data_IF_430795729163
#
_entry.id   IF_430795729163
#
_cell.length_a   1.000
_cell.length_b   1.000
_cell.length_c   1.000
_cell.angle_alpha   90.00
_cell.angle_beta   90.00
_cell.angle_gamma   90.00
#
_symmetry.space_group_name_H-M   'P 1'
#
loop_
_entity.id
_entity.type
_entity.pdbx_description
1 polymer ?
#
# COMPACT_ATOMS: atom_id res chain seq x y z
N UNK A 1 -9.64 -24.69 -37.06
CA UNK A 1 -9.75 -25.57 -35.49
C UNK A 1 -11.03 -24.92 -34.86
N UNK A 2 -11.81 -25.55 -33.81
CA UNK A 2 -12.91 -25.02 -33.52
C UNK A 2 -12.30 -25.06 -31.87
N UNK A 3 -12.26 -23.62 -30.97
CA UNK A 3 -12.44 -23.96 -29.83
C UNK A 3 -13.70 -23.32 -28.91
N UNK A 4 -13.82 -23.73 -27.61
CA UNK A 4 -14.69 -23.18 -27.03
C UNK A 4 -14.89 -22.39 -26.18
N UNK A 5 -15.02 -21.21 -25.87
CA UNK A 5 -15.22 -20.42 -24.82
C UNK A 5 -16.20 -20.22 -23.54
N UNK A 6 -15.96 -20.36 -22.12
CA UNK A 6 -16.53 -20.50 -20.97
C UNK A 6 -16.26 -19.29 -20.11
N UNK A 7 -17.58 -19.19 -19.26
CA UNK A 7 -17.39 -17.84 -18.27
C UNK A 7 -17.80 -16.96 -18.41
N UNK A 8 -18.34 -16.59 -19.71
CA UNK A 8 -19.71 -15.91 -19.90
C UNK A 8 -20.53 -16.31 -19.76
N UNK A 9 -22.39 -15.61 -19.73
CA UNK A 9 -23.21 -16.48 -19.71
C UNK A 9 -23.64 -17.72 -20.37
N UNK A 10 -22.67 -17.70 -21.22
CA UNK A 10 -23.29 -18.96 -22.36
C UNK A 10 -21.66 -19.64 -23.23
N UNK A 11 -21.56 -20.94 -23.17
CA UNK A 11 -20.01 -21.07 -24.09
C UNK A 11 -20.49 -21.04 -25.46
N UNK A 12 -19.24 -19.93 -25.75
CA UNK A 12 -19.03 -19.86 -27.26
C UNK A 12 -18.40 -20.44 -27.88
N UNK A 13 -18.46 -20.73 -29.23
CA UNK A 13 -17.79 -21.85 -29.95
C UNK A 13 -16.97 -20.95 -31.45
N UNK A 14 -15.82 -21.02 -31.19
CA UNK A 14 -14.92 -20.03 -32.37
C UNK A 14 -14.00 -20.68 -32.98
N UNK A 15 -14.18 -20.63 -34.87
CA UNK A 15 -13.69 -20.95 -35.45
C UNK A 15 -12.30 -20.26 -35.34
N UNK A 16 -10.86 -20.59 -35.42
CA UNK A 16 -10.00 -20.13 -35.24
C UNK A 16 -8.73 -20.41 -35.99
N UNK A 17 -7.95 -20.19 -37.08
CA UNK A 17 -6.36 -20.77 -38.17
C UNK A 17 -5.48 -20.24 -36.34
N UNK A 18 -4.45 -21.30 -36.75
CA UNK A 18 -3.02 -21.56 -36.20
C UNK A 18 -2.50 -20.00 -36.01
N UNK A 19 -2.65 -19.34 -37.07
CA UNK A 19 -1.89 -17.83 -37.12
C UNK A 19 -2.67 -16.93 -36.57
N UNK A 20 -3.80 -17.02 -36.26
CA UNK A 20 -4.98 -16.33 -35.53
C UNK A 20 -3.94 -15.46 -33.76
N UNK A 21 -4.36 -14.41 -33.69
CA UNK A 21 -4.08 -13.94 -32.70
C UNK A 21 -5.04 -14.23 -31.41
N UNK A 22 -4.15 -14.14 -30.39
CA UNK A 22 -5.20 -14.33 -29.08
C UNK A 22 -5.81 -13.42 -28.86
N UNK A 23 -5.56 -11.66 -29.38
CA UNK A 23 -5.91 -10.53 -29.42
C UNK A 23 -7.16 -10.25 -30.77
N UNK A 24 -7.35 -11.34 -31.72
CA UNK A 24 -8.60 -11.74 -32.18
C UNK A 24 -9.80 -12.11 -31.44
N UNK A 25 -9.36 -13.41 -30.64
CA UNK A 25 -10.25 -14.07 -29.76
C UNK A 25 -10.38 -12.82 -28.51
N UNK A 26 -9.91 -12.36 -28.05
CA UNK A 26 -10.35 -10.99 -26.97
C UNK A 26 -11.33 -10.12 -27.11
N UNK A 27 -11.24 -9.70 -28.75
CA UNK A 27 -12.09 -8.62 -29.23
C UNK A 27 -13.54 -9.22 -29.48
N UNK A 28 -13.38 -10.51 -30.07
CA UNK A 28 -14.59 -11.32 -30.12
C UNK A 28 -15.30 -10.92 -29.10
N UNK A 29 -15.03 -11.95 -27.97
CA UNK A 29 -15.41 -12.00 -27.11
C UNK A 29 -15.60 -10.29 -26.38
N UNK A 30 -14.87 -9.58 -26.47
CA UNK A 30 -15.80 -7.77 -25.90
C UNK A 30 -16.49 -7.85 -26.91
N UNK A 31 -16.97 -8.03 -27.80
CA UNK A 31 -18.09 -7.77 -29.05
C UNK A 31 -19.24 -8.94 -28.36
N UNK A 32 -18.77 -9.59 -27.95
CA UNK A 32 -20.20 -10.35 -27.94
C UNK A 32 -20.84 -10.50 -26.32
N UNK A 33 -19.82 -9.84 -25.75
CA UNK A 33 -20.33 -9.70 -23.76
C UNK A 33 -20.48 -8.26 -23.44
N UNK A 34 -19.89 -7.86 -24.32
CA UNK A 34 -20.26 -6.56 -24.39
C UNK A 34 -19.02 -5.43 -23.09
N UNK A 35 -18.15 -6.41 -22.61
CA UNK A 35 -17.06 -5.78 -21.80
C UNK A 35 -16.06 -5.05 -22.60
N UNK A 36 -15.33 -4.31 -22.24
CA UNK A 36 -14.14 -3.65 -22.86
C UNK A 36 -13.09 -4.99 -22.89
N UNK A 37 -11.99 -4.88 -23.69
CA UNK A 37 -10.96 -5.88 -24.06
C UNK A 37 -10.50 -6.24 -22.50
N UNK A 38 -10.00 -5.03 -21.83
CA UNK A 38 -9.02 -4.67 -20.76
C UNK A 38 -10.00 -5.53 -19.67
N UNK A 39 -11.09 -5.24 -19.97
CA UNK A 39 -11.58 -5.81 -18.93
C UNK A 39 -11.79 -7.52 -18.60
N UNK A 40 -11.54 -8.55 -19.70
CA UNK A 40 -11.69 -9.77 -20.25
C UNK A 40 -10.50 -10.07 -19.59
N UNK A 41 -9.78 -11.43 -18.89
CA UNK A 41 -9.19 -12.09 -18.95
C UNK A 41 -9.44 -13.36 -19.52
N UNK A 42 -8.80 -13.72 -20.47
CA UNK A 42 -8.37 -15.36 -21.04
C UNK A 42 -7.56 -16.43 -20.02
N UNK A 43 -7.73 -17.50 -19.59
CA UNK A 43 -6.96 -18.09 -19.30
C UNK A 43 -7.30 -19.56 -19.35
N UNK A 44 -6.01 -20.67 -19.96
CA UNK A 44 -6.62 -21.96 -19.99
C UNK A 44 -5.80 -22.77 -18.99
N UNK A 45 -6.77 -23.45 -18.31
CA UNK A 45 -6.07 -24.44 -17.47
C UNK A 45 -5.27 -23.32 -16.06
N UNK A 46 -6.00 -22.21 -16.10
CA UNK A 46 -5.48 -21.25 -14.77
C UNK A 46 -4.13 -20.72 -15.49
N UNK A 47 -3.50 -20.95 -16.58
CA UNK A 47 -2.50 -20.01 -17.45
C UNK A 47 -3.13 -18.85 -17.93
N UNK A 48 -2.88 -17.75 -17.57
CA UNK A 48 -3.49 -16.31 -18.42
C UNK A 48 -2.67 -16.31 -19.82
N UNK A 49 -3.91 -15.95 -20.86
CA UNK A 49 -3.28 -16.01 -22.23
C UNK A 49 -3.22 -14.67 -22.43
N UNK A 50 -1.77 -14.56 -23.45
CA UNK A 50 -1.18 -13.41 -23.50
C UNK A 50 -1.69 -13.15 -24.85
N UNK A 51 -1.86 -11.76 -25.35
CA UNK A 51 -2.11 -11.54 -26.54
C UNK A 51 -1.48 -10.75 -27.83
N UNK A 52 0.06 -11.26 -27.28
CA UNK A 52 1.09 -11.04 -28.12
C UNK A 52 1.32 -12.65 -28.82
N UNK A 53 0.83 -13.36 -28.17
CA UNK A 53 1.18 -15.06 -28.84
C UNK A 53 0.15 -15.60 -29.70
N UNK A 54 0.63 -16.15 -30.49
CA UNK A 54 -0.45 -17.15 -31.74
C UNK A 54 -1.00 -18.25 -31.15
N UNK A 55 -2.20 -18.69 -31.72
CA UNK A 55 -2.93 -19.82 -30.93
C UNK A 55 -1.96 -20.97 -30.95
N UNK A 56 -1.21 -21.51 -32.05
CA UNK A 56 -0.12 -22.19 -32.36
C UNK A 56 1.00 -22.25 -30.80
N UNK A 57 1.08 -21.23 -30.62
CA UNK A 57 2.42 -20.46 -29.34
C UNK A 57 1.85 -21.47 -27.98
N UNK A 58 0.27 -21.81 -28.17
CA UNK A 58 -0.30 -21.98 -26.94
C UNK A 58 -0.77 -23.36 -26.86
N UNK A 59 -0.63 -24.16 -27.58
CA UNK A 59 -0.79 -25.58 -27.96
C UNK A 59 -2.56 -25.85 -28.01
N UNK A 60 -3.11 -24.87 -28.43
CA UNK A 60 -4.48 -24.99 -28.49
C UNK A 60 -4.74 -25.77 -29.81
N UNK A 61 -5.32 -26.85 -28.70
CA UNK A 61 -6.09 -28.26 -29.53
C UNK A 61 -7.61 -27.86 -30.21
N UNK A 62 -8.09 -28.60 -31.11
CA UNK A 62 -9.38 -28.47 -31.85
C UNK A 62 -10.15 -29.10 -29.97
N UNK A 63 -11.19 -28.52 -30.05
CA UNK A 63 -12.21 -28.75 -28.73
C UNK A 63 -11.47 -28.54 -27.13
N UNK A 64 -10.75 -27.54 -27.25
CA UNK A 64 -9.87 -26.86 -25.87
C UNK A 64 -10.86 -25.75 -25.77
N UNK A 65 -11.07 -26.05 -24.19
CA UNK A 65 -11.98 -25.02 -23.60
C UNK A 65 -11.03 -24.00 -23.03
N UNK A 66 -11.44 -22.59 -22.87
CA UNK A 66 -10.59 -21.39 -22.46
C UNK A 66 -11.40 -20.47 -21.65
N UNK A 67 -10.72 -20.50 -20.49
CA UNK A 67 -11.67 -19.67 -19.67
C UNK A 67 -11.56 -18.41 -19.52
N UNK A 68 -13.49 -17.76 -19.65
CA UNK A 68 -12.87 -16.51 -19.82
C UNK A 68 -13.68 -15.79 -18.59
N UNK A 69 -13.10 -15.04 -17.55
CA UNK A 69 -13.23 -13.82 -16.50
C UNK A 69 -12.98 -12.26 -17.02
N UNK A 70 -14.22 -11.84 -16.40
CA UNK A 70 -14.78 -10.61 -16.49
C UNK A 70 -14.28 -9.60 -14.91
N UNK A 71 -13.28 -9.06 -15.22
CA UNK A 71 -13.15 -8.24 -13.78
C UNK A 71 -14.00 -7.27 -13.18
N UNK A 72 -14.43 -7.25 -12.26
CA UNK A 72 -15.26 -6.30 -11.76
C UNK A 72 -14.95 -5.52 -11.70
N UNK A 73 -15.51 -3.87 -12.40
CA UNK A 73 -15.25 -2.63 -12.05
C UNK A 73 -15.62 -2.15 -10.15
N UNK A 74 -14.37 -1.93 -9.57
CA UNK A 74 -14.13 -1.53 -8.05
C UNK A 74 -13.72 -2.67 -7.22
N UNK A 75 -12.79 -3.48 -7.78
CA UNK A 75 -12.34 -3.94 -6.32
C UNK A 75 -11.39 -3.20 -5.57
N UNK A 76 -12.55 -2.59 -4.14
CA UNK A 76 -11.48 -2.24 -3.46
C UNK A 76 -10.08 -3.01 -3.18
N UNK A 77 -9.22 -2.57 -3.58
CA UNK A 77 -7.63 -2.78 -3.40
C UNK A 77 -8.20 -2.60 -1.09
N UNK A 78 -8.21 -3.35 -0.09
CA UNK A 78 -8.17 -3.57 1.16
C UNK A 78 -6.54 -3.03 1.71
N UNK A 79 -6.53 -1.87 1.96
CA UNK A 79 -5.35 -0.46 2.03
C UNK A 79 -5.45 0.39 1.89
N UNK A 80 -6.13 1.14 1.92
CA UNK A 80 -6.42 2.47 1.62
C UNK A 80 -5.11 3.53 2.15
N UNK A 81 -4.58 4.18 1.51
CA UNK A 81 -3.51 5.54 1.59
C UNK A 81 -4.00 6.79 1.85
N UNK A 82 -5.62 6.68 2.13
CA UNK A 82 -6.58 7.89 2.10
C UNK A 82 -6.41 8.02 3.80
N UNK A 83 -5.41 7.83 4.85
CA UNK A 83 -5.41 7.91 5.93
C UNK A 83 -3.54 8.57 6.29
N UNK A 84 -2.96 7.85 5.37
CA UNK A 84 -1.80 8.60 5.14
C UNK A 84 -1.22 9.95 5.50
N UNK A 85 -0.75 10.23 6.78
CA UNK A 85 -0.25 11.83 7.10
C UNK A 85 -1.50 12.30 7.40
N UNK A 86 -3.08 11.68 7.71
CA UNK A 86 -4.02 12.71 8.55
C UNK A 86 -3.56 13.30 9.84
N UNK A 87 -3.05 12.55 10.94
CA UNK A 87 -2.46 13.23 11.97
C UNK A 87 -1.37 14.43 11.75
N UNK A 88 -0.74 14.24 11.06
CA UNK A 88 0.60 14.92 10.82
C UNK A 88 -0.38 16.24 10.11
N UNK A 89 -1.13 16.53 9.21
CA UNK A 89 -2.01 17.60 9.03
C UNK A 89 -2.81 18.22 10.01
N UNK A 90 -3.61 17.33 11.08
CA UNK A 90 -4.44 17.87 12.13
C UNK A 90 -3.71 18.33 13.29
N UNK A 91 -2.75 17.96 13.23
CA UNK A 91 -1.54 18.94 14.58
C UNK A 91 -1.30 20.07 14.28
N UNK A 92 -1.20 21.15 15.42
CA UNK A 92 -0.70 22.54 14.74
C UNK A 92 0.30 22.63 14.97
N UNK A 93 1.01 22.71 13.73
CA UNK A 93 2.57 23.09 13.36
C UNK A 93 3.09 24.29 14.66
N UNK A 94 3.54 23.69 15.82
CA UNK A 94 4.55 24.62 16.61
C UNK A 94 5.66 25.02 16.06
N UNK A 95 5.89 26.17 15.74
CA UNK A 95 7.69 26.28 15.72
C UNK A 95 8.47 26.45 16.67
N UNK A 96 9.46 25.79 16.39
CA UNK A 96 10.49 25.59 17.44
C UNK A 96 10.78 26.67 18.40
N UNK A 97 11.15 27.20 19.60
CA UNK A 97 11.27 27.75 20.29
C UNK A 97 13.06 28.46 20.09
N UNK A 98 13.54 29.52 19.85
CA UNK A 98 14.68 29.91 20.10
C UNK A 98 15.47 29.59 21.67
N UNK A 99 16.26 28.40 21.61
CA UNK A 99 16.59 28.07 23.16
C UNK A 99 18.31 28.31 22.87
N UNK A 100 18.81 28.78 23.84
CA UNK A 100 20.41 29.02 23.48
C UNK A 100 21.18 27.85 23.59
N UNK A 101 22.42 27.99 22.69
CA UNK A 101 23.12 26.78 22.42
C UNK A 101 23.55 25.88 24.10
N UNK A 102 23.32 24.55 24.09
CA UNK A 102 23.83 23.90 25.20
C UNK A 102 25.09 24.17 25.03
N UNK A 103 25.50 24.12 26.16
CA UNK A 103 27.37 23.56 26.84
C UNK A 103 27.02 22.00 26.19
N UNK A 104 28.47 21.82 25.27
CA UNK A 104 28.63 20.63 25.34
C UNK A 104 30.20 19.64 25.77
N UNK A 105 30.29 18.76 25.55
CA UNK A 105 32.03 17.97 26.07
C UNK A 105 32.07 18.51 27.53
N UNK A 106 32.92 18.94 27.93
CA UNK A 106 33.55 18.71 29.39
C UNK A 106 32.83 20.03 30.10
N UNK A 107 32.66 20.79 29.93
CA UNK A 107 31.88 21.90 30.13
C UNK A 107 30.39 21.50 30.36
N UNK A 108 29.81 20.80 29.99
CA UNK A 108 28.67 20.11 29.80
C UNK A 108 28.60 18.77 30.76
N UNK A 109 29.14 18.40 31.22
CA UNK A 109 30.11 17.26 31.88
C UNK A 109 30.25 17.99 34.00
N UNK A 110 30.77 18.80 33.79
CA UNK A 110 30.59 19.81 34.87
C UNK A 110 29.88 20.59 35.52
N UNK A 111 28.57 21.13 34.52
CA UNK A 111 27.04 21.37 34.96
C UNK A 111 26.42 20.61 35.31
N UNK A 112 26.02 19.43 35.32
CA UNK A 112 25.63 18.08 35.36
C UNK A 112 25.93 17.21 36.01
N UNK A 113 27.29 17.71 36.87
CA UNK A 113 28.04 16.93 37.82
C UNK A 113 27.69 17.72 39.35
N UNK A 114 27.58 19.36 39.02
CA UNK A 114 27.21 20.56 40.24
C UNK A 114 25.36 20.11 40.16
N UNK A 115 24.84 19.75 38.78
CA UNK A 115 23.12 19.94 39.23
C UNK A 115 22.78 18.56 40.33
N UNK A 116 23.67 17.85 40.09
CA UNK A 116 23.33 16.41 40.53
C UNK A 116 23.58 16.06 41.98
N UNK A 117 25.17 16.39 42.08
CA UNK A 117 25.92 16.14 43.46
C UNK A 117 26.29 17.53 44.49
N UNK A 118 26.54 18.61 43.39
CA UNK A 118 26.64 19.97 44.79
C UNK A 118 25.55 20.72 44.85
N UNK A 119 24.56 20.62 43.83
CA UNK A 119 23.07 22.01 43.88
C UNK A 119 21.91 20.95 44.16
N UNK A 120 22.14 19.75 44.73
CA UNK A 120 21.04 19.12 45.07
C UNK A 120 19.89 19.45 46.31
N UNK A 121 18.79 20.55 44.82
CA UNK A 121 17.72 20.39 45.99
C UNK A 121 16.75 19.70 46.54
N UNK A 122 16.76 18.95 47.73
CA UNK A 122 15.66 18.65 48.55
C UNK A 122 14.49 19.10 48.24
N UNK A 123 13.58 18.14 47.99
CA UNK A 123 12.42 18.77 47.86
C UNK A 123 12.07 19.03 49.33
N UNK A 124 10.86 19.75 49.52
CA UNK A 124 10.50 20.43 50.63
C UNK A 124 9.79 19.44 51.66
N UNK A 125 9.23 17.75 51.14
CA UNK A 125 8.77 16.55 51.94
C UNK A 125 10.43 15.89 52.01
N UNK A 126 11.49 16.19 51.71
CA UNK A 126 12.59 15.15 51.96
C UNK A 126 12.64 13.89 51.14
N UNK A 127 11.71 14.11 50.18
CA UNK A 127 11.73 12.96 48.85
C UNK A 127 12.56 13.80 47.67
N UNK A 128 13.15 12.52 47.16
CA UNK A 128 14.14 13.51 45.45
C UNK A 128 13.10 13.22 44.63
N UNK A 129 12.72 14.54 44.29
CA UNK A 129 12.50 14.75 42.88
C UNK A 129 12.82 14.79 41.79
N UNK A 130 12.46 14.25 40.64
CA UNK A 130 13.26 13.64 39.75
C UNK A 130 13.52 15.08 38.93
N UNK A 131 14.65 15.23 37.56
CA UNK A 131 15.18 16.63 37.30
C UNK A 131 13.94 17.25 36.02
N UNK A 132 12.72 16.55 35.72
CA UNK A 132 12.18 16.46 35.03
C UNK A 132 10.35 17.29 35.45
N UNK A 133 10.42 17.38 37.01
CA UNK A 133 9.21 16.97 37.45
C UNK A 133 8.65 18.51 37.24
N UNK A 134 7.59 18.69 37.06
CA UNK A 134 6.50 20.04 36.99
C UNK A 134 6.59 20.68 38.20
N UNK A 135 6.75 20.29 39.40
CA UNK A 135 5.99 20.50 40.52
C UNK A 135 7.37 21.95 41.32
N UNK A 136 6.04 22.98 41.18
CA UNK A 136 7.03 24.12 41.68
C UNK A 136 6.82 24.79 43.19
N UNK A 137 7.57 24.79 43.33
CA UNK A 137 7.66 25.75 45.21
C UNK A 137 6.71 26.69 44.83
N UNK A 138 6.20 26.91 46.18
CA UNK A 138 5.59 28.05 45.87
C UNK A 138 6.01 29.34 46.69
N UNK A 139 6.65 29.96 46.12
CA UNK A 139 6.86 31.31 45.70
C UNK A 139 6.67 32.20 46.91
N UNK A 140 7.14 32.66 48.22
CA UNK A 140 6.99 33.51 48.90
C UNK A 140 6.66 34.72 48.62
N UNK A 141 5.61 34.82 48.48
CA UNK A 141 5.06 36.69 48.89
C UNK A 141 5.77 37.71 49.32
#
# INVERSE_FOLDING_TARGET
MQIFVRGTAKVLAFNVEKDDSIQDVYEYIAQESGYAVNDILLSLYGTPLNNEQTIEEFDLVPGTIIDANIKLLGGKTHGRMNQAGKVKKQTPKVAPTEKPKKKTGRARRREQYAQRFTNKIASPNGFRSGPNSNYQLPVSS
#
